data_IF_748589898673
#
_entry.id   IF_748589898673
#
_cell.length_a   1.000
_cell.length_b   1.000
_cell.length_c   1.000
_cell.angle_alpha   90.00
_cell.angle_beta   90.00
_cell.angle_gamma   90.00
#
_symmetry.space_group_name_H-M   'P 1'
#
loop_
_entity.id
_entity.type
_entity.pdbx_description
1 polymer ?
#
# COMPACT_ATOMS: atom_id res chain seq x y z
N UNK A 1 14.24 -0.72 4.27
CA UNK A 1 14.21 0.81 3.74
C UNK A 1 13.89 2.16 4.36
N UNK A 2 13.11 2.50 5.19
CA UNK A 2 12.69 3.20 5.93
C UNK A 2 13.75 4.12 6.85
N UNK A 3 14.54 3.19 7.42
CA UNK A 3 15.77 3.61 8.16
C UNK A 3 16.71 4.44 7.54
N UNK A 4 16.77 3.89 5.96
CA UNK A 4 18.08 5.04 5.37
C UNK A 4 17.49 5.96 5.27
N UNK A 5 16.06 6.37 4.70
CA UNK A 5 15.62 7.00 4.46
C UNK A 5 15.25 8.60 5.36
N UNK A 6 15.20 7.86 6.37
CA UNK A 6 15.04 8.89 7.97
C UNK A 6 16.40 9.63 8.12
N UNK A 7 17.28 8.75 8.16
CA UNK A 7 18.72 8.73 8.80
C UNK A 7 19.39 9.67 7.44
N UNK A 8 19.04 9.59 6.19
CA UNK A 8 19.60 10.77 5.08
C UNK A 8 18.94 11.96 5.21
N UNK A 9 17.56 11.86 5.48
CA UNK A 9 16.75 13.02 5.74
C UNK A 9 17.50 14.06 6.85
N UNK A 10 17.52 12.93 8.02
CA UNK A 10 18.18 13.81 9.30
C UNK A 10 19.58 14.36 8.91
N UNK A 11 20.63 13.99 8.33
CA UNK A 11 21.68 14.41 7.66
C UNK A 11 21.54 15.43 6.71
N UNK A 12 20.84 15.88 5.78
CA UNK A 12 20.67 16.47 5.28
C UNK A 12 19.74 18.17 6.05
N UNK A 13 18.92 17.76 6.49
CA UNK A 13 18.63 18.89 7.67
C UNK A 13 19.55 19.19 8.62
N UNK A 14 20.64 17.91 9.35
CA UNK A 14 21.57 18.51 10.24
C UNK A 14 22.75 19.68 8.99
N UNK A 15 23.01 18.98 8.26
CA UNK A 15 23.60 19.87 7.23
C UNK A 15 22.90 21.15 6.52
N UNK A 16 21.50 20.87 6.25
CA UNK A 16 21.20 22.82 6.04
C UNK A 16 21.02 23.91 7.53
N UNK A 17 21.08 23.41 8.54
CA UNK A 17 20.75 23.56 9.69
C UNK A 17 22.16 24.27 10.01
N UNK A 18 23.80 23.77 9.57
CA UNK A 18 25.19 24.26 9.54
C UNK A 18 25.16 25.21 9.14
N UNK A 19 24.56 25.40 7.96
CA UNK A 19 24.61 25.87 6.80
C UNK A 19 23.76 27.81 7.11
N UNK A 20 22.78 26.97 7.74
CA UNK A 20 21.96 28.63 8.41
C UNK A 20 22.39 28.96 9.77
N UNK A 21 23.50 28.41 9.99
CA UNK A 21 24.19 29.15 11.75
C UNK A 21 25.19 29.84 11.03
N UNK A 22 25.78 29.63 9.93
CA UNK A 22 27.71 30.04 9.68
C UNK A 22 26.76 31.33 9.89
N UNK A 23 28.08 32.22 10.65
CA UNK A 23 27.92 33.89 10.34
C UNK A 23 28.50 34.31 8.60
N UNK A 24 28.20 34.70 8.26
CA UNK A 24 28.12 35.17 6.70
C UNK A 24 28.28 36.50 6.68
N UNK A 25 28.20 37.58 8.18
CA UNK A 25 28.55 39.43 7.88
C UNK A 25 30.02 39.25 6.63
N UNK A 26 30.95 38.54 7.23
CA UNK A 26 32.27 38.93 7.04
C UNK A 26 32.50 38.23 5.81
N UNK A 27 32.13 37.28 4.95
CA UNK A 27 31.99 36.84 3.89
C UNK A 27 32.37 37.36 2.11
N UNK A 28 33.28 37.25 1.51
CA UNK A 28 33.67 38.21 0.61
C UNK A 28 32.14 37.50 -0.32
N UNK A 29 31.32 38.55 -1.40
CA UNK A 29 30.41 38.35 -2.14
C UNK A 29 30.77 36.81 -2.95
N UNK A 30 31.90 36.32 -3.48
CA UNK A 30 31.85 35.23 -4.38
C UNK A 30 31.96 33.86 -3.11
N UNK A 31 32.00 34.20 -1.93
CA UNK A 31 31.83 33.11 -1.25
C UNK A 31 30.72 32.94 -0.79
N UNK A 32 29.62 33.94 -0.74
CA UNK A 32 28.27 33.79 -0.21
C UNK A 32 27.50 33.30 -1.57
N UNK A 33 27.24 33.63 -2.56
CA UNK A 33 27.42 32.81 -3.85
C UNK A 33 27.08 31.51 -3.77
N UNK A 34 28.56 31.53 -3.74
CA UNK A 34 28.50 29.51 -3.54
C UNK A 34 28.23 29.17 -1.95
N UNK A 35 27.94 29.81 -0.93
CA UNK A 35 27.24 29.32 0.21
C UNK A 35 25.52 29.40 -0.03
N UNK A 36 25.58 30.26 -0.78
CA UNK A 36 23.28 30.11 -1.21
C UNK A 36 23.38 28.58 -1.73
N UNK A 37 24.31 28.77 -3.06
CA UNK A 37 24.48 27.68 -4.11
C UNK A 37 24.44 25.99 -3.63
N UNK A 38 25.35 26.39 -2.25
CA UNK A 38 24.97 25.25 -1.56
C UNK A 38 23.82 24.51 -0.66
N UNK A 39 23.30 25.83 -0.09
CA UNK A 39 21.93 25.82 0.89
C UNK A 39 21.13 25.32 -0.47
N UNK A 40 21.28 26.09 -1.48
CA UNK A 40 19.76 25.92 -2.50
C UNK A 40 20.21 24.02 -2.85
N UNK A 41 21.37 23.52 -3.32
CA UNK A 41 21.66 22.52 -3.35
C UNK A 41 20.81 21.17 -2.86
N UNK A 42 21.31 21.36 -1.20
CA UNK A 42 20.66 20.63 -0.16
C UNK A 42 19.51 20.77 0.31
N UNK A 43 18.55 21.62 -0.25
CA UNK A 43 16.81 21.98 -0.27
C UNK A 43 16.68 21.28 -1.25
N UNK A 44 17.22 21.27 -2.23
CA UNK A 44 16.72 20.48 -3.93
C UNK A 44 16.70 18.90 -3.28
N UNK A 45 18.35 18.39 -2.10
CA UNK A 45 17.88 16.59 -2.02
C UNK A 45 17.20 16.53 -1.07
N UNK A 46 16.81 17.50 -0.46
CA UNK A 46 15.72 17.10 0.47
C UNK A 46 14.16 16.97 -0.02
N UNK A 47 13.77 18.09 -0.82
CA UNK A 47 13.01 17.73 -1.90
C UNK A 47 12.77 16.77 -2.40
N UNK A 48 13.85 15.89 -3.69
CA UNK A 48 13.82 14.99 -4.33
C UNK A 48 13.69 13.07 -3.28
N UNK A 49 14.42 13.69 -1.81
CA UNK A 49 14.27 12.61 -0.83
C UNK A 49 12.81 12.35 -0.83
N UNK A 50 12.05 13.59 -0.32
CA UNK A 50 10.60 13.89 0.17
C UNK A 50 9.52 13.15 -0.91
N UNK A 51 10.20 13.57 -2.49
CA UNK A 51 8.66 12.92 -3.36
C UNK A 51 9.20 11.82 -3.62
N UNK A 52 10.12 11.54 -3.62
CA UNK A 52 10.68 9.94 -3.78
C UNK A 52 9.47 8.89 -2.68
N UNK A 53 9.81 9.43 -1.34
CA UNK A 53 9.32 8.72 -0.23
C UNK A 53 7.49 8.62 -0.19
N UNK A 54 7.33 9.79 -1.54
CA UNK A 54 5.77 9.72 -1.20
C UNK A 54 5.21 8.62 -2.61
N UNK A 55 6.16 9.27 -3.75
CA UNK A 55 5.72 8.01 -4.31
C UNK A 55 5.94 6.32 -4.36
N UNK A 56 7.19 5.81 -3.54
CA UNK A 56 7.13 4.97 -2.94
C UNK A 56 5.83 4.62 -2.24
N UNK A 57 5.24 5.11 -1.29
CA UNK A 57 4.44 5.04 -0.45
C UNK A 57 2.46 4.63 -1.59
N UNK A 58 2.99 5.69 -2.43
CA UNK A 58 1.84 6.03 -3.50
C UNK A 58 1.78 3.84 -4.03
N UNK A 59 3.07 3.70 -4.81
CA UNK A 59 2.60 2.26 -5.10
C UNK A 59 2.19 1.27 -4.42
N UNK A 60 2.72 1.60 -2.77
CA UNK A 60 2.54 0.38 -2.01
C UNK A 60 0.88 0.56 -1.30
N UNK A 61 0.20 1.57 -1.74
CA UNK A 61 -1.01 1.95 -1.51
C UNK A 61 -2.22 1.26 -2.58
N UNK A 62 -1.59 1.30 -3.76
CA UNK A 62 -1.89 0.92 -5.31
C UNK A 62 -1.58 -0.75 -4.80
N UNK A 63 -0.86 -1.08 -4.31
CA UNK A 63 -0.55 -2.65 -4.85
C UNK A 63 -1.85 -3.58 -3.48
N UNK A 64 -1.45 -2.52 -2.37
CA UNK A 64 -2.87 -3.09 -1.30
C UNK A 64 -4.03 -2.91 -1.45
N UNK A 65 -4.21 -1.84 -2.41
CA UNK A 65 -5.86 -1.69 -3.04
C UNK A 65 -6.09 -3.02 -4.01
N UNK A 66 -4.96 -3.07 -5.00
CA UNK A 66 -5.35 -4.15 -5.84
C UNK A 66 -5.53 -5.53 -5.12
N UNK A 67 -4.80 -6.11 -4.28
CA UNK A 67 -4.47 -7.23 -3.08
C UNK A 67 -6.22 -7.33 -2.33
N UNK A 68 -6.93 -6.12 -1.51
CA UNK A 68 -7.96 -5.60 -0.83
C UNK A 68 -9.09 -6.11 -2.15
N UNK A 69 -8.94 -5.40 -3.37
CA UNK A 69 -9.80 -5.81 -4.56
C UNK A 69 -10.05 -7.54 -5.08
N UNK A 70 -9.00 -7.87 -5.44
CA UNK A 70 -8.71 -9.39 -5.49
C UNK A 70 -9.33 -10.39 -4.44
N UNK A 71 -8.23 -10.17 -2.60
CA UNK A 71 -9.24 -10.52 -1.87
C UNK A 71 -10.92 -10.45 -1.72
N UNK A 72 -11.84 -9.60 -2.09
CA UNK A 72 -13.02 -9.39 -2.39
C UNK A 72 -13.98 -10.16 -3.30
N UNK A 73 -13.02 -10.02 -4.41
CA UNK A 73 -13.34 -10.84 -5.13
C UNK A 73 -13.35 -12.89 -5.17
N UNK A 74 -12.47 -12.96 -4.71
CA UNK A 74 -12.13 -14.60 -3.87
C UNK A 74 -13.31 -15.05 -2.65
N UNK A 75 -12.94 -13.75 -2.31
CA UNK A 75 -14.38 -13.81 -0.80
C UNK A 75 -15.93 -13.96 -1.69
N UNK A 76 -16.42 -13.04 -2.89
CA UNK A 76 -17.32 -13.38 -3.63
C UNK A 76 -17.65 -15.00 -4.31
N UNK A 77 -16.26 -15.39 -4.72
CA UNK A 77 -16.33 -16.61 -5.69
C UNK A 77 -16.53 -17.77 -4.07
N UNK A 78 -16.50 -18.15 -3.21
CA UNK A 78 -16.05 -18.74 -2.22
C UNK A 78 -17.60 -18.64 -1.93
N UNK A 79 -18.41 -17.21 -1.45
CA UNK A 79 -19.94 -17.15 -1.19
C UNK A 79 -20.69 -17.99 -2.26
N UNK A 80 -20.65 -17.09 -3.66
CA UNK A 80 -21.04 -18.12 -4.56
C UNK A 80 -21.16 -19.65 -4.70
N UNK A 81 -19.53 -20.31 -4.42
CA UNK A 81 -19.42 -21.46 -4.18
C UNK A 81 -20.27 -22.23 -3.59
N UNK A 82 -20.25 -21.58 -2.05
CA UNK A 82 -21.11 -21.87 -1.38
C UNK A 82 -22.47 -22.03 -1.20
N UNK A 83 -22.79 -21.11 -1.83
CA UNK A 83 -24.63 -20.58 -2.10
C UNK A 83 -24.80 -22.28 -3.17
N UNK A 84 -24.47 -22.37 -4.32
CA UNK A 84 -24.47 -23.15 -5.11
C UNK A 84 -24.16 -24.60 -4.81
N UNK A 85 -23.38 -24.81 -3.50
CA UNK A 85 -22.89 -25.88 -2.72
C UNK A 85 -24.24 -26.23 -2.30
N UNK A 86 -24.97 -25.40 -1.80
CA UNK A 86 -26.38 -25.97 -0.49
C UNK A 86 -27.29 -25.69 -1.49
N UNK A 87 -27.64 -25.27 -2.83
CA UNK A 87 -28.92 -25.76 -3.37
C UNK A 87 -28.41 -26.82 -3.81
N UNK A 88 -27.44 -27.85 -4.49
CA UNK A 88 -27.22 -28.91 -4.67
C UNK A 88 -27.81 -29.52 -4.11
N UNK A 89 -26.76 -29.86 -2.45
CA UNK A 89 -27.39 -30.48 -1.61
C UNK A 89 -28.91 -30.70 -0.91
N UNK A 90 -29.64 -29.67 -1.26
CA UNK A 90 -30.95 -29.44 -1.05
C UNK A 90 -31.65 -30.55 -2.05
N UNK A 91 -31.58 -30.55 -3.24
CA UNK A 91 -31.83 -30.46 -4.57
C UNK A 91 -31.67 -32.41 -4.01
N UNK A 92 -30.64 -32.82 -3.75
CA UNK A 92 -30.13 -34.32 -3.76
C UNK A 92 -31.25 -34.66 -2.36
N UNK A 93 -31.27 -33.89 -1.70
CA UNK A 93 -31.98 -34.68 -0.40
C UNK A 93 -33.12 -34.63 -0.87
N UNK A 94 -33.98 -33.75 -1.59
CA UNK A 94 -35.48 -33.71 -1.86
C UNK A 94 -36.04 -34.97 -2.72
N UNK A 95 -34.69 -34.90 -3.69
CA UNK A 95 -34.71 -36.40 -4.30
C UNK A 95 -35.13 -37.39 -3.92
N UNK A 96 -34.05 -37.87 -2.74
CA UNK A 96 -33.85 -38.80 -2.03
C UNK A 96 -35.15 -39.20 -1.24
N UNK A 97 -36.03 -37.96 -0.86
CA UNK A 97 -37.47 -38.14 0.19
C UNK A 97 -38.00 -38.66 -1.29
N UNK A 98 -38.17 -38.08 -2.20
CA UNK A 98 -39.11 -38.61 -2.84
C UNK A 98 -38.98 -39.64 -3.19
N UNK A 99 -37.77 -40.38 -3.51
CA UNK A 99 -37.87 -41.71 -4.12
C UNK A 99 -37.99 -42.59 -2.90
N UNK A 100 -37.58 -42.40 -1.55
CA UNK A 100 -37.95 -42.90 -0.75
C UNK A 100 -39.87 -43.34 -0.36
N UNK A 101 -40.04 -42.31 -0.72
CA UNK A 101 -41.47 -42.22 -0.81
C UNK A 101 -42.34 -42.94 -2.01
N UNK A 102 -41.68 -43.02 -3.03
CA UNK A 102 -42.51 -43.47 -3.83
C UNK A 102 -41.78 -45.03 -3.82
N UNK A 103 -40.79 -45.69 -3.18
CA UNK A 103 -40.81 -46.72 -2.34
C UNK A 103 -41.57 -47.72 -1.77
N UNK A 104 -41.50 -46.63 -0.82
CA UNK A 104 -42.56 -46.94 0.43
C UNK A 104 -44.13 -47.14 -0.38
N UNK A 105 -44.25 -46.36 -0.91
CA UNK A 105 -45.98 -46.16 -1.78
C UNK A 105 -46.41 -47.36 -2.32
N UNK A 106 -45.18 -48.37 -3.35
CA UNK A 106 -44.88 -49.65 -3.89
C UNK A 106 -45.04 -50.94 -3.31
N UNK A 107 -44.72 -50.80 -2.15
CA UNK A 107 -44.79 -51.74 -0.88
C UNK A 107 -46.04 -51.82 0.22
N UNK A 108 -46.71 -50.48 -0.11
CA UNK A 108 -47.78 -50.57 0.94
C UNK A 108 -49.60 -51.38 -0.10
#
# INVERSE_FOLDING_TARGET
>A
MTNSYQDALSKLQQAQDALNVQDISQLPAPQLANLEKSKAAVYGEIQALQAKAIEDRDDLYAAMTDSFRDCKSDLTRLSDWVTGRKARDQAIFTMLTKGISIALSLLA
#
